data_IF_264651259685
#
_entry.id   IF_264651259685
#
_cell.length_a   1.000
_cell.length_b   1.000
_cell.length_c   1.000
_cell.angle_alpha   90.00
_cell.angle_beta   90.00
_cell.angle_gamma   90.00
#
_symmetry.space_group_name_H-M   'P 1'
#
loop_
_entity.id
_entity.type
_entity.pdbx_description
1 polymer ?
#
# COMPACT_ATOMS: atom_id res chain seq x y z
N UNK A 1 -0.50 -24.60 -2.10
CA UNK A 1 -1.08 -24.15 -0.77
C UNK A 1 -1.33 -23.08 -0.87
N UNK A 2 -2.62 -22.02 -1.08
CA UNK A 2 -3.27 -21.04 -0.70
C UNK A 2 -3.38 -20.31 0.39
N UNK A 3 -2.85 -19.10 0.54
CA UNK A 3 -2.98 -18.23 1.69
C UNK A 3 -4.48 -17.78 1.61
N UNK A 4 -5.33 -17.86 2.49
CA UNK A 4 -6.38 -18.06 2.75
C UNK A 4 -6.85 -16.20 3.68
N UNK A 5 -6.06 -16.10 4.51
CA UNK A 5 -6.00 -15.27 6.12
C UNK A 5 -4.75 -14.55 5.85
N UNK A 6 -4.97 -12.88 5.87
CA UNK A 6 -3.61 -12.32 5.99
C UNK A 6 -3.70 -12.08 7.62
N UNK A 7 -2.39 -12.04 8.36
CA UNK A 7 -2.41 -11.29 9.84
C UNK A 7 -1.81 -10.00 9.41
N UNK A 8 -1.50 -9.23 8.32
CA UNK A 8 -0.89 -8.08 8.26
C UNK A 8 -1.62 -7.36 6.96
N UNK A 9 -2.56 -6.42 7.11
CA UNK A 9 -3.32 -6.23 5.95
C UNK A 9 -2.81 -5.34 4.92
N UNK A 10 -1.81 -4.86 5.19
CA UNK A 10 -0.10 -4.19 4.02
C UNK A 10 -0.16 -5.48 3.30
N UNK A 11 0.02 -7.11 3.57
CA UNK A 11 0.08 -7.80 2.46
C UNK A 11 -1.04 -8.58 1.73
N UNK A 12 -2.03 -7.97 2.17
CA UNK A 12 -3.03 -8.38 1.37
C UNK A 12 -3.16 -8.17 -0.17
N UNK A 13 -3.57 -8.81 -1.26
CA UNK A 13 -3.58 -8.92 -2.63
C UNK A 13 -3.98 -7.52 -2.75
N UNK A 14 -3.65 -6.60 -3.69
CA UNK A 14 -4.49 -5.21 -4.02
C UNK A 14 -3.98 -4.17 -3.40
N UNK A 15 -3.49 -3.98 -2.14
CA UNK A 15 -2.92 -3.09 -1.30
C UNK A 15 -2.31 -2.08 -1.87
N UNK A 16 -1.49 -2.91 -2.27
CA UNK A 16 -0.12 -2.04 -3.07
C UNK A 16 -0.98 -1.19 -4.29
N UNK A 17 -1.73 -1.92 -4.90
CA UNK A 17 -2.39 -0.88 -6.04
C UNK A 17 -3.21 0.11 -5.44
N UNK A 18 -3.99 -0.09 -4.77
CA UNK A 18 -4.81 1.10 -3.81
C UNK A 18 -4.25 1.77 -3.23
N UNK A 19 -2.87 2.05 -2.86
CA UNK A 19 -1.57 2.79 -2.16
C UNK A 19 -1.40 3.60 -3.25
N UNK A 20 -0.89 2.88 -4.36
CA UNK A 20 -0.52 3.86 -5.78
C UNK A 20 -1.62 4.62 -6.07
N UNK A 21 -3.10 4.33 -6.64
CA UNK A 21 -4.29 4.41 -6.71
C UNK A 21 -4.13 6.00 -6.07
N UNK A 22 -4.48 5.95 -4.68
CA UNK A 22 -4.67 6.85 -4.00
C UNK A 22 -3.57 8.24 -4.08
N UNK A 23 -2.12 7.74 -4.33
CA UNK A 23 -1.01 8.48 -4.09
C UNK A 23 -1.27 9.45 -5.47
N UNK A 24 -2.30 8.48 -6.13
CA UNK A 24 -2.07 9.39 -7.97
C UNK A 24 -3.11 10.33 -7.91
N UNK A 25 -4.05 10.32 -7.03
CA UNK A 25 -5.56 10.87 -7.00
C UNK A 25 -4.94 12.08 -5.83
N UNK A 26 -3.68 12.26 -5.34
CA UNK A 26 -3.37 13.49 -4.91
C UNK A 26 -2.98 12.95 -3.22
N UNK A 27 -3.72 11.96 -2.78
CA UNK A 27 -3.40 11.78 -1.43
C UNK A 27 -2.32 11.52 -0.92
N UNK A 28 -2.01 12.25 0.76
CA UNK A 28 -0.82 12.68 1.13
C UNK A 28 -0.13 11.12 1.76
N UNK A 29 0.99 10.24 1.91
CA UNK A 29 1.87 9.49 2.53
C UNK A 29 1.38 8.78 3.75
N UNK A 30 0.87 9.68 4.63
CA UNK A 30 -0.03 10.08 6.30
C UNK A 30 -1.43 9.57 6.04
N UNK A 31 -2.14 10.44 4.87
CA UNK A 31 -3.67 9.87 4.86
C UNK A 31 -3.97 8.51 4.32
N UNK A 32 -2.64 7.85 3.15
CA UNK A 32 -3.03 6.53 2.83
C UNK A 32 -2.63 6.00 3.92
N UNK A 33 -1.64 5.70 4.74
CA UNK A 33 -1.34 5.04 6.29
C UNK A 33 -2.39 5.31 6.96
N UNK A 34 -3.36 6.13 7.70
CA UNK A 34 -4.12 6.09 7.96
C UNK A 34 -5.64 5.63 7.40
N UNK A 35 -5.64 5.57 6.16
CA UNK A 35 -7.26 5.01 5.30
C UNK A 35 -7.13 3.58 5.40
N UNK A 36 -6.06 3.36 5.45
CA UNK A 36 -5.59 1.91 5.08
C UNK A 36 -4.91 1.20 5.98
N UNK A 37 -5.22 2.10 7.27
CA UNK A 37 -4.50 0.95 8.75
C UNK A 37 -3.02 0.19 8.48
N UNK A 38 -2.53 0.91 7.76
CA UNK A 38 -1.36 0.27 7.33
C UNK A 38 0.05 1.41 8.48
N UNK A 39 1.38 1.00 8.52
CA UNK A 39 2.62 1.43 8.80
C UNK A 39 3.02 2.60 7.42
N UNK A 40 3.12 4.12 8.15
CA UNK A 40 3.87 4.94 7.09
C UNK A 40 4.90 4.58 6.19
N UNK A 41 5.55 3.58 6.59
CA UNK A 41 7.01 3.20 6.30
C UNK A 41 7.03 1.70 4.99
N UNK A 42 5.55 1.27 5.36
CA UNK A 42 5.08 0.60 4.40
C UNK A 42 4.51 1.13 2.52
N UNK A 43 3.63 2.23 2.84
CA UNK A 43 3.35 3.23 2.30
C UNK A 43 4.50 3.88 1.84
N UNK A 44 5.55 4.21 2.02
CA UNK A 44 6.66 5.07 1.29
C UNK A 44 7.65 4.13 0.64
N UNK A 45 7.62 2.52 1.23
CA UNK A 45 8.42 1.62 0.74
C UNK A 45 7.80 1.35 -0.96
N UNK A 46 6.64 1.37 -0.60
CA UNK A 46 5.55 0.91 -1.77
C UNK A 46 5.80 1.61 -3.01
N UNK A 47 5.46 3.10 -2.97
CA UNK A 47 5.57 4.17 -3.81
C UNK A 47 6.92 4.36 -4.51
N UNK A 48 7.77 4.23 -3.18
CA UNK A 48 9.19 3.78 -4.27
C UNK A 48 9.64 2.95 -4.94
N UNK A 49 8.82 1.75 -4.92
CA UNK A 49 9.43 0.62 -5.63
C UNK A 49 8.15 0.41 -6.84
N UNK A 50 6.98 1.11 -6.54
CA UNK A 50 6.38 1.66 -7.52
C UNK A 50 7.00 2.08 -9.16
N UNK A 51 7.87 3.40 -8.93
CA UNK A 51 8.78 3.81 -9.62
C UNK A 51 9.72 2.53 -10.62
N UNK A 52 10.48 1.35 -9.76
CA UNK A 52 11.19 0.65 -10.33
C UNK A 52 10.46 -0.62 -10.98
N UNK A 53 9.39 -1.01 -11.27
CA UNK A 53 7.83 -2.04 -11.95
C UNK A 53 7.69 -1.12 -13.08
N UNK A 54 7.81 -0.16 -13.40
CA UNK A 54 7.48 0.65 -15.01
C UNK A 54 8.87 0.22 -15.76
#
# INVERSE_FOLDING_TARGET
MFQLTYRYEARKPGVKDQITEMAFNGAGVRDNARTLKIGINTVIRTLKNARHEE
#
